data_IF_972166560221
#
_entry.id   IF_972166560221
#
_cell.length_a   1.000
_cell.length_b   1.000
_cell.length_c   1.000
_cell.angle_alpha   90.00
_cell.angle_beta   90.00
_cell.angle_gamma   90.00
#
_symmetry.space_group_name_H-M   'P 1'
#
loop_
_entity.id
_entity.type
_entity.pdbx_description
1 polymer ?
#
# COMPACT_ATOMS: atom_id res chain seq x y z
N UNK A 1 2.18 -0.98 -2.16
CA UNK A 1 1.64 -2.37 -2.93
C UNK A 1 1.40 -3.45 -2.70
N UNK A 2 1.46 -3.59 -1.46
CA UNK A 2 1.12 -5.23 -0.83
C UNK A 2 -0.20 -5.14 -0.43
N UNK A 3 -1.43 -4.21 -0.31
CA UNK A 3 -2.34 -4.13 -0.54
C UNK A 3 -2.81 -4.85 -1.76
N UNK A 4 -2.52 -4.39 -2.85
CA UNK A 4 -2.94 -4.52 -3.91
C UNK A 4 -2.82 -6.07 -4.52
N UNK A 5 -1.25 -6.15 -4.20
CA UNK A 5 -0.94 -8.03 -4.32
C UNK A 5 -1.53 -8.88 -3.64
N UNK A 6 -2.32 -8.34 -2.15
CA UNK A 6 -2.86 -9.42 -1.59
C UNK A 6 -4.23 -9.46 -1.68
N UNK A 7 -5.08 -8.26 -3.05
CA UNK A 7 -6.28 -8.30 -3.44
C UNK A 7 -6.80 -9.10 -4.17
N UNK A 8 -5.60 -9.24 -5.35
CA UNK A 8 -5.45 -10.26 -6.27
C UNK A 8 -6.47 -9.76 -7.15
N UNK A 9 -6.44 -8.29 -7.59
CA UNK A 9 -7.18 -7.30 -8.45
C UNK A 9 -6.64 -6.36 -9.24
N UNK A 10 -7.11 -5.82 -10.12
CA UNK A 10 -6.07 -4.49 -10.42
C UNK A 10 -6.47 -2.91 -10.01
N UNK A 11 -5.76 -1.99 -9.74
CA UNK A 11 -5.56 -1.49 -8.60
C UNK A 11 -6.70 -0.33 -8.97
N UNK A 12 -7.42 -0.24 -10.22
CA UNK A 12 -8.69 0.25 -10.03
C UNK A 12 -9.92 -0.08 -9.26
N UNK A 13 -9.46 -1.70 -9.71
CA UNK A 13 -10.55 -2.25 -8.99
C UNK A 13 -10.47 -2.18 -7.63
N UNK A 14 -9.22 -2.52 -6.65
CA UNK A 14 -8.72 -2.44 -5.30
C UNK A 14 -9.54 -0.65 -4.94
N UNK A 15 -8.96 0.26 -5.79
CA UNK A 15 -9.22 1.24 -5.27
C UNK A 15 -10.94 2.12 -5.56
N UNK A 16 -11.47 0.66 -6.25
CA UNK A 16 -13.33 0.92 -6.12
C UNK A 16 -13.62 0.68 -4.37
N UNK A 17 -13.27 -0.77 -3.82
CA UNK A 17 -13.52 -1.24 -2.56
C UNK A 17 -12.90 -0.03 -1.37
N UNK A 18 -13.65 -0.13 -0.28
CA UNK A 18 -13.72 1.13 0.55
C UNK A 18 -12.51 0.16 1.62
N UNK A 19 -12.80 -1.29 1.62
CA UNK A 19 -12.12 -1.57 2.72
C UNK A 19 -10.91 -1.95 1.90
N UNK A 20 -10.15 -2.25 1.07
CA UNK A 20 -8.80 -1.90 0.44
C UNK A 20 -8.18 -0.52 0.68
N UNK A 21 -8.92 0.54 1.15
CA UNK A 21 -8.90 1.50 0.77
C UNK A 21 -8.57 2.08 2.13
N UNK A 22 -8.96 1.58 3.01
CA UNK A 22 -8.95 1.96 4.51
C UNK A 22 -7.63 1.51 4.61
N UNK A 23 -7.49 -0.42 4.30
CA UNK A 23 -5.87 -1.32 4.65
C UNK A 23 -4.92 -0.13 4.13
N UNK A 24 -5.04 0.11 3.11
CA UNK A 24 -3.72 1.10 2.36
C UNK A 24 -3.50 2.44 3.08
N UNK A 25 -4.43 2.79 3.75
CA UNK A 25 -4.79 4.18 4.34
C UNK A 25 -4.37 3.88 5.78
N UNK A 26 -3.89 2.99 6.69
CA UNK A 26 -3.73 2.88 7.73
C UNK A 26 -2.24 2.54 7.69
N UNK A 27 -1.53 1.59 6.35
CA UNK A 27 -0.10 1.53 6.52
C UNK A 27 0.23 2.56 5.99
N UNK A 28 0.05 3.82 5.36
CA UNK A 28 0.48 5.14 4.79
C UNK A 28 0.38 5.78 6.31
N UNK A 29 -0.32 5.94 7.02
CA UNK A 29 -0.11 6.42 8.48
C UNK A 29 0.71 5.99 9.19
N UNK A 30 0.93 5.22 9.48
CA UNK A 30 2.26 3.99 10.06
C UNK A 30 3.68 4.88 9.41
N UNK A 31 3.54 4.45 8.17
CA UNK A 31 4.92 5.07 7.30
C UNK A 31 4.75 6.80 7.54
N UNK A 32 3.87 7.61 8.10
CA UNK A 32 4.06 9.05 7.76
C UNK A 32 4.17 9.18 9.54
N UNK A 33 4.33 8.35 10.31
CA UNK A 33 4.40 8.84 11.79
C UNK A 33 5.78 8.18 11.99
N UNK A 34 6.53 7.35 11.29
CA UNK A 34 7.64 6.84 11.22
C UNK A 34 8.23 7.52 10.63
N UNK A 35 8.22 8.47 9.86
CA UNK A 35 8.70 9.52 8.96
C UNK A 35 9.04 10.74 9.83
N UNK A 36 8.06 10.98 10.20
CA UNK A 36 7.83 12.44 11.07
C UNK A 36 8.99 11.63 12.70
N UNK A 37 8.78 10.65 12.87
CA UNK A 37 9.85 10.57 14.18
C UNK A 37 11.76 10.48 13.74
N UNK A 38 11.67 10.06 12.70
CA UNK A 38 13.07 9.66 11.73
C UNK A 38 13.73 11.35 11.21
N UNK A 39 12.57 12.36 11.43
CA UNK A 39 13.00 13.48 10.97
C UNK A 39 13.15 13.03 9.44
N UNK A 40 12.71 12.18 8.81
CA UNK A 40 12.85 12.20 7.60
C UNK A 40 11.48 13.03 6.24
N UNK A 41 11.90 13.94 5.45
CA UNK A 41 11.22 14.48 4.93
C UNK A 41 10.49 13.51 3.54
N UNK A 42 9.22 13.28 3.43
CA UNK A 42 9.28 12.13 2.17
C UNK A 42 9.68 12.96 0.91
N UNK A 43 9.97 12.51 -0.27
CA UNK A 43 10.49 12.97 -1.47
C UNK A 43 9.47 13.67 -1.89
N UNK A 44 9.42 15.02 -2.75
CA UNK A 44 8.51 15.28 -3.24
C UNK A 44 7.17 14.76 -4.45
N UNK A 45 6.41 14.19 -3.68
CA UNK A 45 5.21 13.94 -5.00
C UNK A 45 4.41 14.57 -5.64
N UNK A 46 3.94 14.90 -6.90
CA UNK A 46 2.93 15.49 -7.35
C UNK A 46 1.74 16.06 -6.19
N UNK A 47 1.32 14.91 -5.42
CA UNK A 47 -0.05 15.24 -4.40
C UNK A 47 1.34 14.83 -2.78
N UNK A 48 0.60 15.56 -1.72
CA UNK A 48 1.42 15.77 -0.47
C UNK A 48 1.20 14.57 -0.04
N UNK A 49 1.93 13.30 -0.24
CA UNK A 49 1.78 12.33 0.69
C UNK A 49 1.05 12.15 1.91
N UNK A 50 1.20 13.34 3.06
CA UNK A 50 0.18 13.59 4.37
C UNK A 50 -1.71 14.08 3.77
N UNK A 51 -2.08 14.15 2.60
CA UNK A 51 -3.28 14.57 2.55
C UNK A 51 -3.88 12.69 1.80
N UNK A 52 -2.96 11.74 1.18
CA UNK A 52 -3.24 10.83 0.73
C UNK A 52 -4.38 9.57 1.81
N UNK A 53 -4.23 9.49 2.89
CA UNK A 53 -5.10 8.85 3.97
C UNK A 53 -6.22 9.35 4.17
N UNK A 54 -6.32 10.39 3.93
CA UNK A 54 -7.40 11.31 4.27
C UNK A 54 -8.57 11.22 2.89
N UNK A 55 -7.77 11.26 1.59
CA UNK A 55 -8.58 11.04 0.49
C UNK A 55 -8.98 9.24 0.21
N UNK A 56 -8.34 8.85 0.50
CA UNK A 56 -8.43 6.80 1.09
C UNK A 56 -9.63 6.62 1.79
N UNK A 57 -10.21 7.42 2.88
CA UNK A 57 -10.83 7.27 3.71
C UNK A 57 -12.55 7.49 3.25
N UNK A 58 -12.05 8.34 2.15
CA UNK A 58 -13.57 9.15 1.96
C UNK A 58 -14.51 7.97 1.62
N UNK A 59 -15.96 8.43 1.42
CA UNK A 59 -16.79 7.48 1.02
C UNK A 59 -16.65 7.27 -0.37
N UNK A 60 -16.93 6.43 -1.11
CA UNK A 60 -16.64 5.89 -2.15
C UNK A 60 -16.46 6.39 -3.53
N UNK A 61 -18.16 7.58 -3.50
CA UNK A 61 -18.23 8.25 -4.72
C UNK A 61 -17.59 9.84 -4.47
N UNK A 62 -17.37 10.17 -3.09
CA UNK A 62 -16.16 11.57 -3.04
C UNK A 62 -14.85 10.89 -3.43
N UNK A 63 -14.57 9.72 -2.93
CA UNK A 63 -13.35 9.21 -3.58
C UNK A 63 -13.15 9.34 -5.36
N UNK A 64 -14.01 8.85 -6.14
CA UNK A 64 -13.84 8.84 -7.23
C UNK A 64 -13.93 10.37 -7.70
N UNK A 65 -14.85 10.93 -7.21
CA UNK A 65 -14.93 12.59 -7.72
C UNK A 65 -13.15 13.08 -7.44
N UNK A 66 -12.14 12.83 -6.59
CA UNK A 66 -11.48 13.73 -6.14
C UNK A 66 -10.48 12.42 -7.33
N UNK A 67 -10.32 11.37 -6.97
CA UNK A 67 -9.80 10.61 -7.68
C UNK A 67 -9.32 11.00 -9.52
N UNK A 68 -10.53 11.23 -10.10
CA UNK A 68 -10.07 11.35 -11.86
C UNK A 68 -10.27 12.66 -12.11
N UNK A 69 -10.19 13.21 -11.11
CA UNK A 69 -9.52 14.96 -10.86
C UNK A 69 -7.71 15.05 -11.04
N UNK A 70 -7.34 14.21 -10.24
CA UNK A 70 -6.02 14.07 -9.82
C UNK A 70 -5.07 13.05 -11.22
N UNK A 71 -5.89 12.40 -11.61
CA UNK A 71 -5.12 11.22 -12.79
C UNK A 71 -6.16 10.80 -13.07
N UNK A 72 -5.70 10.30 -14.94
CA UNK A 72 -6.67 9.21 -15.79
C UNK A 72 -5.76 8.36 -14.92
N UNK A 73 -7.10 6.79 -14.50
CA UNK A 73 -6.67 6.15 -13.83
C UNK A 73 -7.02 4.57 -15.28
N UNK A 74 -6.21 4.02 -15.07
CA UNK A 74 -5.95 2.42 -16.46
C UNK A 74 -6.27 1.85 -15.72
N UNK A 75 -7.85 0.77 -15.55
CA UNK A 75 -8.76 0.05 -15.05
C UNK A 75 -7.57 -1.52 -15.28
N UNK A 76 -6.64 -1.50 -16.03
CA UNK A 76 -6.10 -3.17 -16.10
C UNK A 76 -4.55 -3.28 -14.98
N UNK A 77 -4.54 -1.66 -14.46
CA UNK A 77 -3.34 -1.61 -14.21
C UNK A 77 -3.10 -2.57 -12.93
N UNK A 78 -2.00 -2.93 -12.76
CA UNK A 78 -1.59 -4.33 -11.51
C UNK A 78 -0.39 -3.63 -11.11
N UNK A 79 -0.14 -3.74 -9.91
CA UNK A 79 1.45 -2.81 -9.21
C UNK A 79 2.19 -4.18 -9.62
N UNK A 80 3.67 -3.45 -8.89
CA UNK A 80 5.02 -4.51 -9.40
C UNK A 80 4.66 -5.86 -8.51
N UNK A 81 4.29 -5.77 -7.42
CA UNK A 81 4.05 -6.76 -6.06
C UNK A 81 3.14 -7.97 -6.25
N UNK A 82 2.22 -6.90 -7.20
CA UNK A 82 1.01 -8.56 -7.88
C UNK A 82 1.09 -9.09 -9.13
N UNK A 83 2.32 -8.46 -10.07
CA UNK A 83 2.66 -9.15 -10.89
C UNK A 83 3.62 -10.16 -10.74
N UNK A 84 4.75 -9.60 -9.63
CA UNK A 84 5.14 -10.29 -9.11
C UNK A 84 4.95 -11.66 -8.65
N UNK A 85 4.04 -11.86 -8.05
CA UNK A 85 3.40 -12.88 -7.07
C UNK A 85 2.59 -13.50 -8.34
N UNK A 86 1.69 -13.02 -9.12
CA UNK A 86 1.58 -13.53 -10.71
C UNK A 86 2.54 -14.47 -11.36
N UNK A 87 3.74 -13.79 -11.64
CA UNK A 87 4.96 -14.94 -11.93
C UNK A 87 5.68 -15.91 -10.83
N UNK A 88 5.00 -15.76 -9.95
CA UNK A 88 5.84 -16.96 -8.47
C UNK A 88 7.05 -16.27 -8.43
N UNK A 89 7.46 -15.22 -8.51
CA UNK A 89 8.58 -13.99 -8.21
C UNK A 89 8.86 -13.89 -6.33
N UNK A 90 9.92 -13.45 -5.75
CA UNK A 90 9.93 -12.65 -5.01
C UNK A 90 9.39 -11.10 -4.90
N UNK A 91 8.56 -10.48 -4.14
CA UNK A 91 8.39 -9.49 -4.21
C UNK A 91 9.52 -8.16 -3.55
N UNK A 92 9.13 -7.10 -3.51
CA UNK A 92 9.88 -5.97 -3.21
C UNK A 92 8.89 -5.48 -2.00
N UNK A 93 8.40 -6.50 -0.92
CA UNK A 93 7.51 -6.61 0.18
C UNK A 93 8.84 -5.92 1.27
N UNK A 94 9.83 -6.63 1.34
CA UNK A 94 10.53 -5.90 2.00
C UNK A 94 11.30 -4.62 2.23
N UNK A 95 11.56 -4.33 0.56
CA UNK A 95 11.97 -2.89 0.67
C UNK A 95 11.08 -2.02 0.06
N UNK A 96 9.74 -2.01 0.81
CA UNK A 96 8.93 -1.08 0.51
C UNK A 96 8.09 -1.08 2.08
N UNK A 97 7.06 -2.18 2.59
CA UNK A 97 6.69 -2.48 3.86
C UNK A 97 7.52 -2.66 4.84
N UNK A 98 8.83 -3.68 4.39
CA UNK A 98 9.89 -4.06 5.64
C UNK A 98 11.15 -2.56 5.99
N UNK A 99 11.23 -1.41 5.37
CA UNK A 99 11.90 -0.70 5.36
C UNK A 99 10.53 0.34 6.26
N UNK A 100 9.57 0.48 5.82
CA UNK A 100 8.78 1.53 7.43
C UNK A 100 9.28 0.87 8.28
N UNK A 101 8.93 -0.95 8.43
CA UNK A 101 8.87 -1.56 9.70
C UNK A 101 10.63 -1.77 10.76
N UNK A 102 11.21 -1.82 9.62
CA UNK A 102 12.67 -1.39 9.72
C UNK A 102 13.40 0.02 10.50
N UNK A 103 12.88 0.91 9.51
CA UNK A 103 13.00 2.50 10.05
C UNK A 103 12.05 3.10 11.65
N UNK A 104 10.62 1.97 11.74
CA UNK A 104 10.14 2.04 13.01
C UNK A 104 10.79 1.75 14.15
N UNK A 105 11.04 0.83 14.17
CA UNK A 105 12.04 0.20 15.31
C UNK A 105 13.49 0.91 15.16
N UNK A 106 13.70 1.41 14.85
CA UNK A 106 15.06 2.40 15.10
C UNK A 106 14.56 3.80 15.22
N UNK A 107 13.42 3.94 15.63
CA UNK A 107 12.77 4.93 16.25
C UNK A 107 11.86 5.37 16.72
N UNK A 108 11.73 3.97 17.44
CA UNK A 108 10.76 3.56 18.58
C UNK A 108 8.77 3.46 18.27
N UNK A 109 8.77 3.40 17.18
CA UNK A 109 7.25 3.68 16.75
C UNK A 109 6.81 2.37 16.45
N UNK A 110 5.86 1.46 16.68
CA UNK A 110 5.00 0.20 16.29
C UNK A 110 4.66 0.65 14.84
N UNK A 111 4.60 -0.28 13.94
CA UNK A 111 4.40 -0.81 12.96
C UNK A 111 3.51 -2.30 12.34
N UNK A 112 2.70 -1.97 13.08
CA UNK A 112 1.75 -3.67 13.26
C UNK A 112 1.01 -3.72 12.02
N UNK A 113 0.64 -2.88 11.24
CA UNK A 113 -0.27 -3.02 9.44
C UNK A 113 1.09 -3.40 8.77
N UNK A 114 1.93 -2.80 8.73
CA UNK A 114 3.26 -2.84 7.57
C UNK A 114 3.88 -4.25 7.79
N UNK A 115 3.98 -4.44 9.27
CA UNK A 115 4.28 -5.83 9.68
C UNK A 115 3.34 -7.09 9.30
N UNK A 116 2.42 -7.00 9.51
CA UNK A 116 0.98 -8.02 8.90
C UNK A 116 1.23 -8.03 6.96
N UNK A 117 1.51 -6.62 6.69
CA UNK A 117 1.46 -6.80 5.30
C UNK A 117 2.81 -7.34 4.76
N UNK A 118 3.98 -7.67 5.56
CA UNK A 118 5.15 -8.25 4.89
C UNK A 118 4.61 -9.85 5.32
N UNK A 119 4.20 -10.14 6.51
CA UNK A 119 3.61 -11.52 6.87
C UNK A 119 3.15 -12.00 6.08
N UNK A 120 1.96 -11.42 5.47
CA UNK A 120 1.18 -12.17 4.46
C UNK A 120 1.01 -12.28 3.17
N UNK A 121 2.22 -11.05 2.69
CA UNK A 121 3.43 -11.13 1.52
C UNK A 121 3.81 -12.87 1.08
N UNK A 122 4.91 -12.98 2.38
CA UNK A 122 5.28 -13.67 2.54
C UNK A 122 4.76 -15.08 2.41
N UNK A 123 4.14 -15.19 3.48
CA UNK A 123 3.07 -16.54 3.19
C UNK A 123 2.51 -17.27 1.89
N UNK A 124 1.90 -15.77 1.21
CA UNK A 124 1.66 -16.09 -0.07
C UNK A 124 2.74 -16.36 -1.32
N UNK A 125 3.92 -16.07 -1.31
CA UNK A 125 4.87 -15.99 -1.84
C UNK A 125 5.53 -17.70 -1.91
N UNK A 126 5.52 -18.11 -0.51
CA UNK A 126 6.00 -19.57 0.02
C UNK A 126 5.13 -20.30 -0.37
N UNK A 127 3.76 -20.11 -0.51
CA UNK A 127 2.64 -21.18 -0.96
C UNK A 127 2.94 -21.17 -2.14
N UNK A 128 3.31 -20.39 -3.27
CA UNK A 128 3.44 -20.49 -4.26
C UNK A 128 2.12 -20.14 -5.24
N UNK A 129 0.95 -19.76 -4.41
CA UNK A 129 -0.08 -19.47 -4.73
C UNK A 129 -0.18 -17.53 -5.54
N UNK A 130 -0.20 -17.93 -6.28
CA UNK A 130 0.02 -16.27 -7.39
C UNK A 130 -2.20 -15.69 -6.21
N UNK A 131 -1.55 -14.36 -5.96
CA UNK A 131 -2.71 -13.38 -4.86
C UNK A 131 -3.60 -14.84 -4.80
N UNK A 132 -3.84 -14.73 -3.96
CA UNK A 132 -5.07 -15.71 -3.38
C UNK A 132 -6.70 -15.06 -4.39
N UNK A 133 -7.33 -15.21 -4.87
CA UNK A 133 -9.26 -15.72 -5.10
C UNK A 133 -9.69 -16.25 -4.04
#
# INVERSE_FOLDING_TARGET
NAVNALSGVPAVAMLGDRDYRLAWALCVDEALCVFQKAGIKPAKLKAPIRVLPYILRLPTFAFWAVARSLATMDATLKLSMLQDLERGRRTEVDYINGEVVRLGRTVGVPTPVNERMCALIKATEDAGRGSCM
#
